data_IF_163715998631
#
_entry.id   IF_163715998631
#
_cell.length_a   1.000
_cell.length_b   1.000
_cell.length_c   1.000
_cell.angle_alpha   90.00
_cell.angle_beta   90.00
_cell.angle_gamma   90.00
#
_symmetry.space_group_name_H-M   'P 1'
#
loop_
_entity.id
_entity.type
_entity.pdbx_description
1 polymer ?
#
# COMPACT_ATOMS: atom_id res chain seq x y z
N UNK A 1 -29.35 6.22 10.41
CA UNK A 1 -31.07 5.78 9.86
C UNK A 1 -30.38 4.43 9.58
N UNK A 2 -30.74 3.27 9.23
CA UNK A 2 -31.07 2.07 9.22
C UNK A 2 -30.48 1.59 7.69
N UNK A 3 -29.25 1.79 7.30
CA UNK A 3 -28.56 1.17 5.95
C UNK A 3 -29.79 0.04 5.51
N UNK A 4 -30.52 0.39 4.30
CA UNK A 4 -31.22 -0.27 3.45
C UNK A 4 -30.14 -1.90 3.09
N UNK A 5 -29.89 -2.86 3.88
CA UNK A 5 -28.86 -2.98 3.82
C UNK A 5 -29.27 -4.71 2.90
N UNK A 6 -28.83 -4.60 1.71
CA UNK A 6 -27.98 -5.53 1.17
C UNK A 6 -27.43 -6.55 1.83
N UNK A 7 -27.32 -7.95 1.92
CA UNK A 7 -26.29 -8.56 2.58
C UNK A 7 -25.03 -8.89 1.72
N UNK A 8 -24.21 -8.74 1.95
CA UNK A 8 -22.71 -8.43 1.23
C UNK A 8 -21.93 -9.41 1.96
N UNK A 9 -21.06 -10.59 1.69
CA UNK A 9 -19.69 -11.34 1.49
C UNK A 9 -18.69 -10.97 1.25
N UNK A 10 -17.90 -11.00 1.51
CA UNK A 10 -16.27 -10.67 1.09
C UNK A 10 -15.59 -11.76 0.61
N UNK A 11 -14.97 -12.02 -0.28
CA UNK A 11 -14.42 -13.15 -0.72
C UNK A 11 -13.33 -12.46 -0.85
N UNK A 12 -11.90 -12.51 -0.11
CA UNK A 12 -10.59 -12.21 -0.39
C UNK A 12 -9.73 -12.96 -1.54
N UNK A 13 -9.21 -12.50 -2.55
CA UNK A 13 -8.16 -13.43 -3.50
C UNK A 13 -7.22 -14.26 -2.67
N UNK A 14 -6.57 -13.13 -1.19
CA UNK A 14 -5.52 -13.25 -0.71
C UNK A 14 -5.61 -15.11 0.27
N UNK A 15 -7.13 -14.81 0.73
CA UNK A 15 -7.49 -16.33 0.87
C UNK A 15 -7.86 -17.26 0.04
N UNK A 16 -7.97 -16.99 -0.85
CA UNK A 16 -8.53 -17.93 -2.28
C UNK A 16 -7.67 -18.52 -2.98
N UNK A 17 -6.45 -18.36 -2.75
CA UNK A 17 -5.48 -19.00 -4.06
C UNK A 17 -5.03 -17.95 -4.52
N UNK A 18 -5.21 -16.61 -4.31
CA UNK A 18 -4.41 -15.62 -5.21
C UNK A 18 -3.76 -14.49 -4.43
N UNK A 19 -2.37 -14.80 -3.57
CA UNK A 19 -2.55 -13.60 -2.97
C UNK A 19 -1.22 -12.65 -3.68
N UNK A 20 -1.80 -12.11 -4.48
CA UNK A 20 -1.10 -11.04 -5.16
C UNK A 20 -0.71 -9.58 -5.21
N UNK A 21 0.28 -9.27 -4.47
CA UNK A 21 1.00 -7.94 -4.45
C UNK A 21 -0.07 -7.13 -4.87
N UNK A 22 -1.06 -5.73 -4.38
CA UNK A 22 -1.97 -5.21 -5.01
C UNK A 22 -1.67 -3.44 -4.90
N UNK A 23 -1.52 -3.04 -5.71
CA UNK A 23 -2.00 -1.06 -5.88
C UNK A 23 -0.25 -0.93 -5.09
N UNK A 24 0.60 -1.59 -6.19
CA UNK A 24 2.18 -0.76 -6.03
C UNK A 24 2.41 0.43 -7.05
N UNK A 25 3.18 1.01 -6.36
CA UNK A 25 4.26 2.26 -6.98
C UNK A 25 4.67 1.71 -8.13
N UNK A 26 4.83 2.21 -9.22
CA UNK A 26 5.65 1.74 -10.19
C UNK A 26 6.58 2.92 -11.40
N UNK A 27 7.52 2.53 -11.41
CA UNK A 27 8.52 3.67 -12.33
C UNK A 27 8.90 2.88 -13.65
N UNK A 28 9.69 3.30 -14.08
CA UNK A 28 10.11 3.00 -15.61
C UNK A 28 12.15 2.96 -14.50
N UNK A 29 12.69 1.87 -15.01
CA UNK A 29 13.67 1.75 -14.93
C UNK A 29 14.88 3.17 -15.08
N UNK A 30 14.63 3.77 -16.28
CA UNK A 30 15.35 4.85 -16.64
C UNK A 30 15.27 5.93 -15.54
N UNK A 31 14.01 6.34 -14.95
CA UNK A 31 13.81 7.17 -14.00
C UNK A 31 14.31 6.54 -12.64
N UNK A 32 14.53 5.54 -12.43
CA UNK A 32 15.62 4.76 -11.30
C UNK A 32 16.94 5.11 -11.05
N UNK A 33 17.38 5.45 -12.92
CA UNK A 33 18.85 5.92 -12.79
C UNK A 33 18.93 7.09 -12.92
N UNK A 34 17.93 7.86 -13.61
CA UNK A 34 18.07 9.75 -13.78
C UNK A 34 17.64 10.34 -13.01
N UNK A 35 16.88 9.86 -12.11
CA UNK A 35 16.12 10.74 -11.15
C UNK A 35 16.07 9.96 -9.69
N UNK A 36 16.87 9.07 -9.33
CA UNK A 36 17.15 8.41 -7.89
C UNK A 36 16.52 9.09 -6.84
N UNK A 37 17.26 9.99 -6.11
CA UNK A 37 17.04 10.80 -5.07
C UNK A 37 15.78 11.73 -5.37
N UNK A 38 15.17 12.16 -6.00
CA UNK A 38 13.36 12.36 -6.68
C UNK A 38 12.91 11.27 -5.81
N UNK A 39 12.81 9.92 -6.89
CA UNK A 39 11.84 8.86 -6.35
C UNK A 39 12.50 8.64 -4.98
N UNK A 40 13.51 8.30 -4.36
CA UNK A 40 13.53 8.22 -2.55
C UNK A 40 12.67 9.91 -1.77
N UNK A 41 12.80 10.66 -2.37
CA UNK A 41 12.54 11.50 -1.67
C UNK A 41 10.50 11.75 -2.12
N UNK A 42 10.40 11.02 -2.61
CA UNK A 42 8.39 10.60 -2.87
C UNK A 42 8.48 9.48 -2.37
N UNK A 43 9.14 8.54 -1.74
CA UNK A 43 8.96 7.32 -1.40
C UNK A 43 9.35 8.00 0.36
N UNK A 44 9.76 9.04 0.79
CA UNK A 44 10.06 9.63 2.07
C UNK A 44 8.61 10.08 2.72
N UNK A 45 8.27 10.69 1.60
CA UNK A 45 6.54 11.58 1.55
C UNK A 45 5.51 10.59 1.42
N UNK A 46 5.91 9.64 0.84
CA UNK A 46 4.19 8.77 0.84
C UNK A 46 4.45 8.34 1.95
N UNK A 47 5.38 7.19 2.36
CA UNK A 47 5.70 6.62 4.25
C UNK A 47 5.09 7.44 4.95
N UNK A 48 5.63 8.92 5.04
CA UNK A 48 5.68 9.82 5.90
C UNK A 48 3.38 10.17 6.63
N UNK A 49 3.15 10.11 4.82
CA UNK A 49 1.78 10.34 4.36
C UNK A 49 0.86 9.43 4.91
N UNK A 50 1.88 8.25 4.48
CA UNK A 50 0.71 6.87 5.46
C UNK A 50 0.77 6.94 6.59
N UNK A 51 1.79 6.95 7.41
CA UNK A 51 2.46 7.17 8.82
C UNK A 51 1.07 8.18 9.58
N UNK A 52 0.95 9.14 9.02
CA UNK A 52 -0.37 9.80 9.17
C UNK A 52 -1.80 9.63 9.12
N UNK A 53 -1.88 8.77 8.64
CA UNK A 53 -3.32 8.57 7.73
C UNK A 53 -3.21 6.89 8.40
N UNK A 54 -2.38 6.13 8.84
CA UNK A 54 -2.28 5.11 9.43
C UNK A 54 -2.81 5.50 10.86
N UNK A 55 -2.36 6.42 11.38
CA UNK A 55 -2.48 7.14 12.91
C UNK A 55 -3.42 8.09 13.36
N UNK A 56 -3.73 8.68 11.87
CA UNK A 56 -5.05 9.32 12.14
C UNK A 56 -6.08 9.21 10.92
N UNK A 57 -6.54 7.69 10.72
CA UNK A 57 -7.95 7.79 8.92
C UNK A 57 -9.04 8.68 9.38
N UNK A 58 -9.32 9.30 10.18
CA UNK A 58 -10.31 10.53 10.45
C UNK A 58 -9.68 11.69 10.15
N UNK A 59 -8.33 11.83 9.96
CA UNK A 59 -8.15 13.76 9.77
C UNK A 59 -7.80 12.63 8.19
N UNK A 60 -6.98 11.53 7.52
CA UNK A 60 -6.66 11.57 6.18
C UNK A 60 -8.44 11.31 5.56
N UNK A 61 -9.47 10.64 6.03
CA UNK A 61 -10.54 10.79 5.18
C UNK A 61 -11.02 12.09 5.19
N UNK A 62 -11.08 12.79 6.37
CA UNK A 62 -11.74 14.21 6.09
C UNK A 62 -10.67 15.16 4.83
N UNK A 63 -9.16 15.06 4.93
CA UNK A 63 -9.01 15.13 3.90
C UNK A 63 -9.21 15.06 2.58
N UNK A 64 -9.40 13.94 2.42
CA UNK A 64 -10.26 13.03 1.07
C UNK A 64 -11.49 14.12 0.49
N UNK A 65 -12.62 13.75 1.64
CA UNK A 65 -14.05 14.55 1.33
C UNK A 65 -13.86 16.04 1.46
N UNK A 66 -13.00 16.47 1.76
CA UNK A 66 -13.40 17.77 2.20
C UNK A 66 -12.41 19.00 1.33
N UNK A 67 -11.20 18.64 0.81
CA UNK A 67 -10.30 19.52 0.39
C UNK A 67 -9.48 18.45 -0.70
N UNK A 68 -9.22 17.49 -0.97
CA UNK A 68 -8.56 17.02 -2.28
C UNK A 68 -9.47 16.06 -3.17
N UNK A 69 -10.65 15.96 -2.79
CA UNK A 69 -11.76 15.12 -3.40
C UNK A 69 -13.30 16.34 -3.22
N UNK A 70 -13.02 17.13 -2.98
CA UNK A 70 -14.37 18.05 -2.43
C UNK A 70 -15.17 18.13 -3.81
N UNK A 71 -14.49 17.96 -5.00
CA UNK A 71 -15.98 18.06 -6.17
C UNK A 71 -16.78 16.47 -6.66
N UNK A 72 -15.96 15.40 -5.89
CA UNK A 72 -16.42 14.19 -5.50
C UNK A 72 -18.20 13.89 -5.30
N UNK A 73 -18.50 14.79 -3.86
CA UNK A 73 -19.44 14.23 -3.25
C UNK A 73 -19.73 12.87 -2.17
N UNK A 74 -18.38 12.50 -1.80
CA UNK A 74 -18.20 11.90 -1.04
C UNK A 74 -18.86 12.11 0.36
N UNK A 75 -19.54 10.56 0.28
CA UNK A 75 -20.40 10.47 2.02
C UNK A 75 -19.16 10.32 2.86
N UNK A 76 -19.41 11.32 3.92
CA UNK A 76 -18.64 11.53 4.94
C UNK A 76 -18.12 10.31 6.10
N UNK A 77 -19.32 9.45 6.56
CA UNK A 77 -19.26 8.16 7.65
C UNK A 77 -18.85 7.17 6.54
N UNK A 78 -18.67 7.24 5.16
CA UNK A 78 -18.10 5.81 4.52
C UNK A 78 -16.92 5.86 4.19
N UNK A 79 -16.45 7.84 3.99
CA UNK A 79 -15.31 7.38 3.44
C UNK A 79 -14.48 7.75 4.84
N UNK A 80 -14.69 7.68 6.61
CA UNK A 80 -14.31 7.51 7.65
C UNK A 80 -14.07 5.50 7.46
N UNK A 81 -14.95 5.23 7.36
CA UNK A 81 -14.92 3.65 7.32
C UNK A 81 -14.29 2.93 6.48
N UNK A 82 -14.11 3.61 5.49
CA UNK A 82 -13.53 3.16 4.32
C UNK A 82 -11.51 2.98 4.55
N UNK A 83 -11.83 4.25 5.04
CA UNK A 83 -10.03 4.81 5.80
C UNK A 83 -9.76 3.64 6.52
N UNK A 84 -10.69 3.35 7.71
CA UNK A 84 -10.24 2.48 8.77
C UNK A 84 -10.31 0.79 8.37
N UNK A 85 -11.02 0.97 7.19
CA UNK A 85 -10.68 -0.64 6.49
C UNK A 85 -9.35 -0.84 5.63
N UNK A 86 -9.29 0.01 5.40
CA UNK A 86 -7.60 0.28 4.33
C UNK A 86 -6.81 0.19 5.43
N UNK A 87 -6.62 0.87 6.49
CA UNK A 87 -5.68 0.61 7.51
C UNK A 87 -5.58 -1.05 7.81
N UNK A 88 -6.71 -1.75 7.80
CA UNK A 88 -6.51 -3.00 8.37
C UNK A 88 -5.63 -3.92 7.36
N UNK A 89 -5.83 -3.20 6.33
CA UNK A 89 -5.16 -3.77 4.85
C UNK A 89 -3.38 -3.85 4.81
N UNK A 90 -3.08 -2.61 5.17
CA UNK A 90 -1.61 -1.81 4.98
C UNK A 90 -1.10 -2.00 6.13
N UNK A 91 -1.52 -2.25 7.46
CA UNK A 91 -0.67 -2.79 8.77
C UNK A 91 -0.67 -4.38 8.84
N UNK A 92 0.56 -4.76 8.84
CA UNK A 92 0.32 -6.20 8.97
C UNK A 92 1.81 -6.47 9.96
N UNK A 93 1.97 -7.71 10.40
CA UNK A 93 2.93 -8.07 10.94
C UNK A 93 4.62 -7.76 10.29
N UNK A 94 4.16 -7.66 9.27
CA UNK A 94 5.94 -7.82 8.21
C UNK A 94 5.78 -6.48 8.43
N UNK A 95 5.12 -5.17 7.86
CA UNK A 95 5.19 -4.17 8.03
C UNK A 95 5.67 -3.59 9.05
N UNK A 96 5.05 -3.86 10.36
CA UNK A 96 5.58 -3.19 11.62
C UNK A 96 7.20 -3.75 11.79
N UNK A 97 7.18 -4.44 11.60
CA UNK A 97 9.00 -5.56 11.27
C UNK A 97 9.92 -4.68 10.36
N UNK A 98 9.34 -4.31 8.91
CA UNK A 98 10.26 -3.68 7.80
C UNK A 98 9.81 -2.52 7.57
N UNK A 99 8.61 -1.93 7.98
CA UNK A 99 8.17 -0.46 7.38
C UNK A 99 7.27 -0.80 6.52
N UNK A 100 6.40 0.28 6.18
CA UNK A 100 5.49 0.43 5.07
C UNK A 100 5.80 -0.40 3.81
N UNK A 101 5.13 -0.54 2.38
CA UNK A 101 5.66 -0.40 1.47
C UNK A 101 6.66 -1.67 1.10
N UNK A 102 7.33 -2.49 2.13
CA UNK A 102 7.56 -3.66 1.96
C UNK A 102 6.94 -4.65 1.52
N UNK A 103 7.52 -5.67 0.71
CA UNK A 103 7.24 -6.87 -0.14
C UNK A 103 7.86 -8.08 0.41
N UNK A 104 7.50 -8.73 1.19
CA UNK A 104 8.45 -10.01 1.73
C UNK A 104 8.99 -10.97 0.80
N UNK A 105 9.75 -11.52 1.19
CA UNK A 105 9.88 -12.52 -0.23
C UNK A 105 9.18 -13.65 -0.28
N UNK A 106 8.14 -14.43 0.85
CA UNK A 106 7.01 -15.07 0.53
C UNK A 106 6.09 -14.46 -0.29
N UNK A 107 5.66 -13.11 -0.26
CA UNK A 107 4.90 -12.65 -1.08
C UNK A 107 4.97 -12.49 -2.66
N UNK A 108 6.42 -11.92 -2.75
CA UNK A 108 6.77 -12.23 -4.08
C UNK A 108 7.10 -13.29 -4.82
N UNK A 109 7.46 -14.69 -4.00
CA UNK A 109 7.24 -16.13 -4.80
C UNK A 109 6.00 -16.81 -4.76
N UNK A 110 4.75 -16.61 -3.71
CA UNK A 110 3.63 -16.80 -4.27
C UNK A 110 2.82 -15.52 -5.47
N UNK A 111 3.63 -14.52 -5.68
CA UNK A 111 2.90 -13.53 -6.78
C UNK A 111 3.51 -14.33 -8.35
N UNK A 112 4.63 -14.87 -8.20
CA UNK A 112 5.53 -15.33 -9.46
C UNK A 112 4.81 -16.93 -8.98
N UNK A 113 4.42 -17.50 -8.54
CA UNK A 113 3.49 -18.88 -8.40
C UNK A 113 2.44 -18.91 -8.57
N UNK A 114 1.67 -17.62 -8.61
CA UNK A 114 -0.23 -17.63 -8.91
C UNK A 114 0.20 -17.07 -10.59
N UNK A 115 1.05 -16.64 -10.94
CA UNK A 115 1.30 -16.11 -12.52
C UNK A 115 1.62 -17.23 -13.32
N UNK A 116 2.88 -17.88 -12.97
CA UNK A 116 3.08 -19.07 -13.48
C UNK A 116 1.37 -20.04 -13.38
N UNK A 117 0.83 -20.27 -12.86
CA UNK A 117 -0.48 -20.83 -12.68
C UNK A 117 -1.21 -20.65 -14.02
N UNK A 118 -1.08 -18.99 -14.15
CA UNK A 118 -2.01 -18.29 -15.01
C UNK A 118 -1.48 -18.49 -16.78
N UNK A 119 -0.29 -18.67 -16.50
CA UNK A 119 0.89 -19.47 -17.57
C UNK A 119 1.41 -17.94 -18.71
N UNK A 120 1.52 -17.35 -17.34
CA UNK A 120 2.88 -16.29 -17.14
C UNK A 120 4.44 -16.24 -16.70
N UNK A 121 4.88 -16.63 -17.29
CA UNK A 121 6.31 -17.17 -16.45
C UNK A 121 7.51 -16.02 -16.36
N UNK A 122 7.79 -15.65 -15.12
CA UNK A 122 8.75 -14.59 -15.22
C UNK A 122 9.25 -14.45 -13.57
N UNK A 123 10.45 -13.73 -13.53
CA UNK A 123 11.25 -13.94 -12.47
C UNK A 123 10.95 -12.81 -11.11
N UNK A 124 10.86 -13.11 -9.64
CA UNK A 124 10.61 -11.80 -9.17
C UNK A 124 11.42 -10.60 -9.67
N UNK A 125 12.74 -11.19 -9.93
CA UNK A 125 13.34 -9.51 -10.68
C UNK A 125 12.82 -8.93 -11.73
N UNK A 126 11.62 -9.13 -12.66
CA UNK A 126 10.80 -8.87 -13.08
C UNK A 126 9.69 -7.46 -12.95
N UNK A 127 9.53 -8.05 -11.87
CA UNK A 127 8.11 -7.51 -10.92
C UNK A 127 8.83 -6.43 -9.64
N UNK A 128 9.43 -6.93 -9.15
CA UNK A 128 10.01 -6.40 -7.51
C UNK A 128 11.65 -5.72 -7.74
N UNK A 129 11.71 -4.11 -7.85
CA UNK A 129 12.63 -3.55 -7.69
C UNK A 129 12.48 -2.52 -5.85
N UNK A 130 13.05 -3.32 -5.33
CA UNK A 130 12.82 -2.60 -3.84
C UNK A 130 14.23 -1.93 -3.33
N UNK A 131 15.19 -1.63 -4.49
CA UNK A 131 16.25 -1.26 -4.02
C UNK A 131 16.17 0.26 -3.53
N UNK A 132 15.57 1.08 -4.25
CA UNK A 132 15.23 2.33 -3.74
C UNK A 132 14.73 2.57 -2.08
N UNK A 133 13.57 1.41 -2.16
CA UNK A 133 13.05 1.37 -0.65
C UNK A 133 13.90 0.64 0.11
N UNK A 134 14.90 0.24 0.30
CA UNK A 134 15.92 -0.40 0.91
C UNK A 134 16.81 1.48 1.65
N UNK A 135 17.23 1.79 0.34
CA UNK A 135 17.98 2.53 0.58
C UNK A 135 17.35 3.73 1.51
N UNK A 136 16.29 3.66 1.40
CA UNK A 136 15.46 4.96 1.86
C UNK A 136 15.23 4.42 3.71
N UNK A 137 15.07 3.15 3.91
CA UNK A 137 15.19 2.79 5.28
C UNK A 137 16.50 2.55 6.04
N UNK A 138 17.58 2.76 5.21
CA UNK A 138 18.85 2.51 5.60
C UNK A 138 19.24 3.97 5.88
N UNK A 139 18.62 5.09 5.09
CA UNK A 139 19.05 6.40 5.26
C UNK A 139 18.28 7.10 6.50
N UNK A 140 17.25 6.58 6.65
CA UNK A 140 15.97 6.84 7.25
C UNK A 140 15.12 5.92 8.34
N UNK A 141 16.24 5.24 9.48
CA UNK A 141 15.33 4.06 9.99
C UNK A 141 14.67 4.47 10.83
N UNK A 142 14.48 5.36 11.41
CA UNK A 142 13.21 5.87 12.02
C UNK A 142 12.17 5.69 11.45
N UNK A 143 11.74 5.73 10.01
CA UNK A 143 10.45 5.13 9.12
C UNK A 143 9.92 4.67 9.53
N UNK A 144 10.55 3.20 10.00
CA UNK A 144 10.47 1.96 10.56
C UNK A 144 8.55 1.91 11.38
N UNK A 145 9.02 3.17 12.37
CA UNK A 145 8.05 3.04 13.41
C UNK A 145 7.28 4.05 12.84
N UNK A 146 6.26 3.12 12.19
CA UNK A 146 5.37 4.23 11.82
C UNK A 146 3.75 4.54 12.86
N UNK A 147 3.62 2.97 13.74
CA UNK A 147 2.51 2.70 14.26
C UNK A 147 2.79 2.58 15.93
N UNK A 148 2.02 3.88 16.15
CA UNK A 148 2.83 4.44 17.12
C UNK A 148 1.45 5.40 18.27
#
# INVERSE_FOLDING_TARGET
>A
MAADGTATTNLAFADNGLPFVAETVTVTDEMIESDREKLKAFLVAEIRGWTDAVNDPEEGARLAYEVYGADLDLDPEKTVAGAMAQNELIVSPDTETNGLFTISQELQDSTIESLAGAGIDLEASDLFDLSLLAEVYEENPDLVDYAG
#
